data_IF_847316749477
#
_entry.id   IF_847316749477
#
_cell.length_a   1.000
_cell.length_b   1.000
_cell.length_c   1.000
_cell.angle_alpha   90.00
_cell.angle_beta   90.00
_cell.angle_gamma   90.00
#
_symmetry.space_group_name_H-M   'P 1'
#
loop_
_entity.id
_entity.type
_entity.pdbx_description
1 polymer ?
#
# COMPACT_ATOMS: atom_id res chain seq x y z
N UNK A 1 -33.77 -35.40 16.58
CA UNK A 1 -32.62 -34.65 16.05
C UNK A 1 -32.84 -33.11 16.33
N UNK A 2 -31.34 -32.34 16.61
CA UNK A 2 -31.23 -31.34 16.74
C UNK A 2 -30.49 -29.84 15.86
N UNK A 3 -31.81 -29.73 15.14
CA UNK A 3 -31.50 -28.53 14.02
C UNK A 3 -30.53 -27.61 14.70
N UNK A 4 -29.42 -27.14 15.19
CA UNK A 4 -28.94 -25.83 15.26
C UNK A 4 -29.19 -25.00 14.06
N UNK A 5 -29.63 -24.17 13.74
CA UNK A 5 -29.31 -23.13 12.62
C UNK A 5 -27.85 -22.82 12.73
N UNK A 6 -26.80 -23.00 11.76
CA UNK A 6 -25.39 -22.58 11.94
C UNK A 6 -25.22 -21.25 11.91
N UNK A 7 -25.26 -20.09 12.64
CA UNK A 7 -25.29 -18.95 12.86
C UNK A 7 -23.77 -18.91 12.12
N UNK A 8 -23.70 -18.43 11.00
CA UNK A 8 -22.45 -18.67 9.82
C UNK A 8 -21.81 -16.78 10.55
N UNK A 9 -20.91 -16.63 11.46
CA UNK A 9 -19.82 -16.61 11.81
C UNK A 9 -19.39 -15.69 10.34
N UNK A 10 -20.12 -14.62 9.68
CA UNK A 10 -19.72 -13.95 8.75
C UNK A 10 -18.96 -12.75 9.55
N UNK A 11 -17.93 -12.53 9.74
CA UNK A 11 -16.62 -12.44 9.61
C UNK A 11 -15.90 -12.00 8.83
N UNK A 12 -16.87 -11.81 7.52
CA UNK A 12 -16.62 -10.58 6.30
C UNK A 12 -15.69 -9.78 7.14
N UNK A 13 -14.57 -9.60 6.31
CA UNK A 13 -13.37 -8.77 7.23
C UNK A 13 -13.73 -7.66 6.90
N UNK A 14 -13.99 -6.57 7.78
CA UNK A 14 -15.13 -5.19 7.88
C UNK A 14 -13.53 -4.38 6.94
N UNK A 15 -13.82 -4.40 5.96
CA UNK A 15 -13.29 -3.65 5.19
C UNK A 15 -14.41 -2.24 5.25
N UNK A 16 -13.92 -1.54 6.26
CA UNK A 16 -14.61 -0.23 6.37
C UNK A 16 -14.81 0.55 5.88
N UNK A 17 -16.19 0.72 5.30
CA UNK A 17 -16.13 1.46 3.55
C UNK A 17 -16.16 3.00 3.75
N UNK A 18 -14.95 3.97 4.50
CA UNK A 18 -14.18 4.77 4.64
C UNK A 18 -13.71 4.54 3.38
N UNK A 19 -14.28 5.13 2.09
CA UNK A 19 -13.48 5.45 0.68
C UNK A 19 -13.39 6.65 1.13
N UNK A 20 -12.34 7.38 1.59
CA UNK A 20 -11.73 8.34 1.40
C UNK A 20 -11.14 8.83 0.66
N UNK A 21 -10.80 10.05 0.21
CA UNK A 21 -10.32 10.31 -1.34
C UNK A 21 -8.96 9.85 -1.32
N UNK A 22 -8.14 9.45 -0.54
CA UNK A 22 -6.78 8.78 -0.24
C UNK A 22 -6.96 7.16 -0.21
N UNK A 23 -7.62 6.54 -0.44
CA UNK A 23 -8.01 4.69 -0.89
C UNK A 23 -7.81 5.23 -2.61
N UNK A 24 -8.40 6.40 -3.21
CA UNK A 24 -8.17 6.47 -4.67
C UNK A 24 -7.02 7.04 -5.39
N UNK A 25 -6.51 7.64 -4.28
CA UNK A 25 -4.85 8.42 -4.37
C UNK A 25 -3.49 6.76 -4.35
N UNK A 26 -4.07 5.95 -2.90
CA UNK A 26 -3.45 4.96 -3.05
C UNK A 26 -3.94 3.95 -3.91
N UNK A 27 -4.75 3.86 -4.28
CA UNK A 27 -4.88 2.67 -5.73
C UNK A 27 -3.71 3.41 -7.00
N UNK A 28 -4.22 4.52 -6.92
CA UNK A 28 -3.29 5.17 -8.24
C UNK A 28 -1.71 5.42 -7.78
N UNK A 29 -1.03 5.30 -6.87
CA UNK A 29 0.30 5.51 -6.19
C UNK A 29 0.72 3.88 -6.54
N UNK A 30 -0.19 2.63 -6.10
CA UNK A 30 -0.13 1.04 -6.49
C UNK A 30 0.51 1.04 -7.78
N UNK A 31 -0.62 1.45 -8.51
CA UNK A 31 -0.64 1.30 -10.35
C UNK A 31 0.13 2.01 -10.72
N UNK A 32 1.03 3.03 -10.21
CA UNK A 32 2.47 4.32 -10.55
C UNK A 32 3.69 2.86 -10.12
N UNK A 33 3.48 2.44 -8.93
CA UNK A 33 4.70 1.96 -8.61
C UNK A 33 4.68 0.23 -9.14
N UNK A 34 3.35 -0.30 -9.83
CA UNK A 34 3.75 -1.59 -10.30
C UNK A 34 3.95 -1.32 -11.62
N UNK A 35 3.79 0.18 -12.33
CA UNK A 35 4.05 0.05 -13.72
C UNK A 35 5.41 0.76 -13.56
N UNK A 36 6.26 1.28 -12.50
CA UNK A 36 7.64 1.91 -12.63
C UNK A 36 8.59 0.02 -12.79
N UNK A 37 7.86 -1.00 -12.00
CA UNK A 37 8.66 -1.60 -12.00
C UNK A 37 10.00 -2.20 -11.43
N UNK A 38 10.56 -3.23 -10.41
CA UNK A 38 11.27 -3.02 -9.68
C UNK A 38 11.54 -2.46 -8.35
N UNK A 39 10.30 -2.70 -7.80
CA UNK A 39 9.61 -3.46 -6.58
C UNK A 39 8.89 -4.83 -6.64
N UNK A 40 9.03 -5.04 -5.45
CA UNK A 40 8.02 -6.26 -5.04
C UNK A 40 6.49 -5.78 -4.03
N UNK A 41 5.91 -6.08 -4.26
CA UNK A 41 4.35 -5.35 -3.67
C UNK A 41 3.81 -6.14 -2.97
N UNK A 42 4.43 -7.53 -2.99
CA UNK A 42 4.07 -8.86 -1.79
C UNK A 42 4.39 -8.18 -0.30
N UNK A 43 5.65 -7.42 0.17
CA UNK A 43 5.82 -7.22 1.27
C UNK A 43 6.26 -5.51 1.19
N UNK A 44 5.26 -4.26 0.32
CA UNK A 44 5.10 -3.48 0.81
C UNK A 44 3.85 -2.82 1.10
N UNK A 45 4.01 -2.25 2.01
CA UNK A 45 2.32 -1.99 2.48
C UNK A 45 2.19 -0.11 1.80
N UNK A 46 1.69 0.45 1.05
CA UNK A 46 1.52 1.62 0.53
C UNK A 46 0.11 2.11 2.24
N UNK A 47 -0.24 3.24 2.31
CA UNK A 47 -0.61 3.82 3.04
C UNK A 47 -0.69 5.37 3.15
N UNK A 48 -2.13 5.98 2.48
CA UNK A 48 -1.93 7.12 2.41
C UNK A 48 -3.25 7.81 3.37
N UNK A 49 -2.72 9.03 3.72
CA UNK A 49 -3.48 9.68 5.26
C UNK A 49 -3.33 11.67 4.49
N UNK A 50 -4.68 11.45 3.91
CA UNK A 50 -5.10 12.25 3.21
C UNK A 50 -4.66 12.80 1.58
N UNK A 51 -2.94 13.54 1.78
CA UNK A 51 -2.31 13.82 0.92
C UNK A 51 -0.49 13.10 1.24
N UNK A 52 -0.07 12.83 2.18
CA UNK A 52 0.80 11.96 2.77
C UNK A 52 0.92 10.38 2.45
N UNK A 53 1.69 10.30 1.52
CA UNK A 53 2.18 9.13 1.14
C UNK A 53 3.17 8.07 2.30
N UNK A 54 2.90 7.48 2.44
CA UNK A 54 3.60 6.42 3.75
C UNK A 54 3.65 5.27 2.86
N UNK A 55 5.22 4.93 2.35
CA UNK A 55 5.67 3.37 2.07
C UNK A 55 6.65 2.78 3.25
N UNK A 56 5.91 1.62 3.63
CA UNK A 56 6.06 0.68 4.71
C UNK A 56 6.75 -0.42 4.08
N UNK A 57 7.72 -1.27 4.46
CA UNK A 57 7.84 -2.83 3.93
C UNK A 57 9.47 -2.97 3.91
N UNK A 58 9.58 -3.72 3.16
CA UNK A 58 11.20 -4.47 2.85
C UNK A 58 11.35 -4.60 1.37
N UNK A 59 12.36 -4.01 0.68
CA UNK A 59 12.99 -3.83 -0.77
C UNK A 59 14.45 -4.75 -0.74
N UNK A 60 14.50 -4.80 -2.22
CA UNK A 60 15.59 -5.59 -2.09
C UNK A 60 17.06 -4.86 -2.32
N UNK A 61 16.72 -3.52 -3.01
CA UNK A 61 17.98 -2.67 -3.35
C UNK A 61 17.24 -1.06 -3.00
N UNK A 62 18.20 -0.52 -2.72
CA UNK A 62 17.90 0.71 -2.05
C UNK A 62 17.37 1.72 -3.49
N UNK A 63 17.89 1.79 -4.50
CA UNK A 63 17.55 1.60 -5.79
C UNK A 63 15.76 1.50 -5.56
N UNK A 64 15.21 0.85 -5.17
CA UNK A 64 14.18 0.62 -5.42
C UNK A 64 13.12 1.66 -4.22
N UNK A 65 14.16 1.77 -3.27
CA UNK A 65 13.49 2.65 -2.51
C UNK A 65 13.34 4.34 -2.94
N UNK A 66 13.87 4.35 -3.89
CA UNK A 66 14.36 5.69 -4.04
C UNK A 66 13.10 6.03 -5.31
N UNK A 67 12.96 4.97 -6.05
CA UNK A 67 11.88 4.77 -7.77
C UNK A 67 10.33 5.42 -6.60
N UNK A 68 10.54 4.77 -5.52
CA UNK A 68 9.21 4.20 -5.09
C UNK A 68 8.78 5.81 -4.52
N UNK A 69 9.73 6.96 -3.79
CA UNK A 69 9.63 8.08 -3.20
C UNK A 69 9.34 8.72 -4.55
N UNK A 70 9.93 8.57 -6.14
CA UNK A 70 9.77 9.66 -6.96
C UNK A 70 8.66 9.28 -7.92
N UNK A 71 8.36 8.04 -7.94
CA UNK A 71 6.73 7.77 -8.78
C UNK A 71 5.41 7.91 -7.23
N UNK A 72 5.80 8.03 -6.66
CA UNK A 72 4.64 8.48 -5.09
C UNK A 72 4.59 9.88 -5.70
N UNK A 73 5.83 10.53 -5.35
CA UNK A 73 5.69 12.45 -5.46
C UNK A 73 4.83 12.60 -7.39
N UNK A 74 5.08 11.84 -8.02
CA UNK A 74 4.75 11.43 -9.35
C UNK A 74 3.22 11.68 -9.46
N UNK A 75 2.58 11.27 -8.36
CA UNK A 75 1.22 11.11 -8.43
C UNK A 75 0.27 12.60 -8.33
N UNK A 76 -0.52 12.83 -8.92
CA UNK A 76 -1.06 13.67 -8.67
C UNK A 76 -2.12 14.33 -7.65
N UNK A 77 -2.05 15.11 -6.77
CA UNK A 77 -2.38 14.65 -5.27
C UNK A 77 -1.14 14.64 -3.55
N UNK A 78 -0.33 14.36 -4.10
CA UNK A 78 0.80 13.85 -3.29
C UNK A 78 1.22 14.90 -2.66
N UNK A 79 1.55 15.36 -1.45
CA UNK A 79 2.14 16.84 -1.28
C UNK A 79 3.34 16.32 -0.51
N UNK A 80 3.52 15.15 -0.13
CA UNK A 80 4.77 14.42 0.92
C UNK A 80 4.74 12.74 0.51
N UNK A 81 6.01 12.51 1.09
CA UNK A 81 6.14 10.89 0.77
C UNK A 81 7.23 10.91 1.84
N UNK A 82 7.03 9.69 2.89
CA UNK A 82 7.45 9.18 3.83
C UNK A 82 8.03 7.44 3.58
N UNK A 83 9.21 7.53 3.26
CA UNK A 83 9.74 6.49 3.12
C UNK A 83 10.46 5.95 4.31
N UNK A 84 9.79 4.52 5.08
CA UNK A 84 10.08 3.67 6.07
C UNK A 84 10.53 2.30 5.62
N UNK A 85 10.83 2.15 4.25
CA UNK A 85 11.32 1.05 3.42
C UNK A 85 12.62 0.29 3.90
N UNK A 86 12.62 -0.58 4.32
CA UNK A 86 14.24 -1.13 4.44
C UNK A 86 14.73 -1.58 3.70
N UNK A 87 15.57 -1.61 2.68
CA UNK A 87 16.64 -2.29 2.12
C UNK A 87 17.29 -3.07 2.73
N UNK A 88 16.91 -4.44 1.92
CA UNK A 88 17.69 -5.65 2.60
C UNK A 88 19.12 -6.32 2.14
N UNK A 89 19.26 -5.30 0.90
CA UNK A 89 20.82 -6.00 -0.12
C UNK A 89 21.68 -6.00 0.80
N UNK A 90 22.59 -6.94 0.11
CA UNK A 90 23.86 -7.35 0.64
C UNK A 90 24.48 -7.02 -0.84
N UNK A 91 25.51 -5.77 -0.59
CA UNK A 91 26.45 -6.13 -1.78
C UNK A 91 27.32 -6.94 -1.90
#
# INVERSE_FOLDING_TARGET
MVFKPQTFHAEQPVVTAENPPDAQLETRVAEALASAGGLDPTNLAVTVEGTTVILTGSVLLPGESDRAAEVALSVAGVTSVTNHLRASGTF
#
